data_IF_904385334746
#
_entry.id   IF_904385334746
#
_cell.length_a   1.000
_cell.length_b   1.000
_cell.length_c   1.000
_cell.angle_alpha   90.00
_cell.angle_beta   90.00
_cell.angle_gamma   90.00
#
_symmetry.space_group_name_H-M   'P 1'
#
loop_
_entity.id
_entity.type
_entity.pdbx_description
1 polymer ?
#
# COMPACT_ATOMS: atom_id res chain seq x y z
N UNK A 1 -1.39 -15.79 -19.24
CA UNK A 1 -1.36 -16.25 -17.69
C UNK A 1 -0.98 -14.51 -17.11
N UNK A 2 -1.74 -14.55 -15.46
CA UNK A 2 -1.72 -13.70 -15.11
C UNK A 2 0.19 -12.86 -14.78
N UNK A 3 0.49 -12.25 -14.81
CA UNK A 3 1.26 -11.76 -14.41
C UNK A 3 2.04 -10.68 -13.08
N UNK A 4 2.87 -11.36 -12.20
CA UNK A 4 3.17 -10.57 -11.45
C UNK A 4 3.60 -9.82 -11.29
N UNK A 5 5.09 -9.36 -12.34
CA UNK A 5 5.52 -7.96 -12.86
C UNK A 5 5.03 -6.97 -13.24
N UNK A 6 3.42 -7.48 -13.99
CA UNK A 6 2.71 -6.10 -14.13
C UNK A 6 1.98 -5.48 -12.59
N UNK A 7 2.05 -6.30 -11.44
CA UNK A 7 1.87 -5.82 -10.55
C UNK A 7 2.45 -4.96 -9.50
N UNK A 8 3.82 -5.62 -9.67
CA UNK A 8 5.13 -4.91 -9.08
C UNK A 8 5.31 -3.40 -9.69
N UNK A 9 4.94 -3.63 -11.19
CA UNK A 9 5.49 -2.06 -12.29
C UNK A 9 4.21 -1.17 -11.34
N UNK A 10 2.75 -1.76 -11.32
CA UNK A 10 1.61 -0.73 -11.18
C UNK A 10 1.68 -0.43 -9.40
N UNK A 11 2.74 -1.54 -8.65
CA UNK A 11 2.69 -0.62 -7.56
C UNK A 11 3.93 0.22 -7.64
N UNK A 12 5.09 0.30 -8.13
CA UNK A 12 6.03 1.40 -8.47
C UNK A 12 5.74 2.55 -9.07
N UNK A 13 4.89 2.79 -9.40
CA UNK A 13 3.88 3.67 -10.39
C UNK A 13 3.36 4.27 -9.29
N UNK A 14 2.36 3.68 -8.18
CA UNK A 14 1.67 4.42 -7.50
C UNK A 14 2.67 5.00 -6.26
N UNK A 15 3.71 4.45 -6.14
CA UNK A 15 4.37 4.60 -5.15
C UNK A 15 5.26 6.14 -5.54
N UNK A 16 5.84 5.82 -7.01
CA UNK A 16 6.47 7.12 -7.70
C UNK A 16 5.24 8.49 -7.64
N UNK A 17 3.83 8.34 -8.19
CA UNK A 17 3.20 9.23 -7.93
C UNK A 17 3.12 9.73 -6.79
N UNK A 18 2.67 8.98 -5.64
CA UNK A 18 2.69 8.91 -4.32
C UNK A 18 3.96 10.25 -3.84
N UNK A 19 5.35 10.37 -4.05
CA UNK A 19 6.44 10.60 -3.93
C UNK A 19 6.22 11.78 -4.80
N UNK A 20 5.80 12.03 -5.89
CA UNK A 20 6.06 13.87 -6.58
C UNK A 20 4.81 14.61 -5.81
N UNK A 21 3.39 13.55 -5.66
CA UNK A 21 2.52 14.39 -4.98
C UNK A 21 3.21 15.06 -3.40
N UNK A 22 3.92 14.26 -3.01
CA UNK A 22 4.49 14.96 -1.43
C UNK A 22 5.39 15.58 -1.79
N UNK A 23 6.04 15.41 -2.25
CA UNK A 23 7.07 17.15 -3.04
C UNK A 23 6.63 17.95 -3.92
N UNK A 24 5.37 18.09 -4.16
CA UNK A 24 4.89 18.93 -4.77
C UNK A 24 3.62 19.85 -4.11
N UNK A 25 3.50 18.75 -2.86
CA UNK A 25 2.00 19.72 -2.32
C UNK A 25 0.74 19.10 -3.00
N UNK A 26 0.95 17.87 -3.82
CA UNK A 26 -0.54 17.86 -4.16
C UNK A 26 -1.62 16.83 -3.86
N UNK A 27 -1.26 16.96 -2.05
CA UNK A 27 -2.52 16.57 -1.12
C UNK A 27 -1.62 15.25 -0.54
N UNK A 28 -2.11 15.84 0.84
CA UNK A 28 -1.48 15.05 1.55
C UNK A 28 -2.53 13.63 1.45
N UNK A 29 -3.80 13.42 1.48
CA UNK A 29 -4.89 12.57 1.22
C UNK A 29 -4.54 11.46 -0.01
N UNK A 30 -4.12 12.07 -0.95
CA UNK A 30 -3.50 11.63 -2.64
C UNK A 30 -2.61 10.77 -2.26
N UNK A 31 -1.57 11.33 -1.70
CA UNK A 31 -0.42 10.53 -0.68
C UNK A 31 -0.85 9.36 -0.04
N UNK A 32 -1.32 9.28 0.91
CA UNK A 32 -1.48 7.99 2.06
C UNK A 32 -2.55 7.34 0.70
N UNK A 33 -3.42 7.78 0.19
CA UNK A 33 -4.52 6.66 -1.15
C UNK A 33 -3.67 6.42 -1.86
N UNK A 34 -2.44 6.74 -2.60
CA UNK A 34 -1.33 6.13 -3.61
C UNK A 34 -0.01 5.53 -2.83
N UNK A 35 -0.06 5.48 -1.57
CA UNK A 35 0.74 4.69 -0.57
C UNK A 35 0.27 3.12 -0.74
N UNK A 36 -1.38 3.25 0.04
CA UNK A 36 -2.26 2.47 -0.09
C UNK A 36 -2.40 1.38 -0.97
N UNK A 37 -2.68 2.14 -2.26
CA UNK A 37 -2.07 1.30 -3.62
C UNK A 37 -1.54 0.63 -3.68
N UNK A 38 0.10 1.24 -3.42
CA UNK A 38 1.07 0.70 -4.07
C UNK A 38 1.45 -0.48 -3.24
N UNK A 39 1.16 -0.56 -1.69
CA UNK A 39 1.23 -1.66 -1.15
C UNK A 39 0.27 -2.42 -1.24
N UNK A 40 -0.92 -2.39 -1.53
CA UNK A 40 -2.28 -3.37 -1.67
C UNK A 40 -1.37 -4.22 -3.11
N UNK A 41 -0.83 -3.51 -4.46
CA UNK A 41 -0.46 -3.86 -5.44
C UNK A 41 1.13 -5.09 -5.54
N UNK A 42 1.59 -4.43 -4.34
CA UNK A 42 2.97 -5.51 -4.53
C UNK A 42 2.64 -6.40 -3.11
N UNK A 43 1.90 -6.80 -2.36
CA UNK A 43 1.10 -7.66 -1.74
C UNK A 43 0.42 -8.94 -2.73
N UNK A 44 -0.58 -8.30 -3.63
CA UNK A 44 -1.28 -8.85 -4.41
C UNK A 44 -0.11 -9.79 -5.59
N UNK A 45 0.90 -8.81 -5.63
CA UNK A 45 1.86 -9.58 -6.68
C UNK A 45 3.29 -10.03 -6.25
N UNK A 46 3.35 -10.18 -5.27
CA UNK A 46 4.09 -11.05 -4.38
C UNK A 46 3.11 -12.41 -3.99
N UNK A 47 2.02 -12.34 -3.86
CA UNK A 47 1.10 -13.21 -3.65
C UNK A 47 0.80 -14.35 -4.48
N UNK A 48 0.72 -13.65 -6.06
CA UNK A 48 -0.06 -14.31 -7.17
C UNK A 48 1.80 -15.07 -7.75
N UNK A 49 2.84 -14.04 -7.60
CA UNK A 49 4.03 -14.89 -7.62
C UNK A 49 4.33 -16.32 -6.96
N UNK A 50 4.15 -16.29 -5.66
CA UNK A 50 4.86 -17.04 -5.08
C UNK A 50 3.55 -18.57 -4.77
N UNK A 51 2.04 -17.86 -4.75
CA UNK A 51 1.12 -18.95 -5.06
C UNK A 51 0.54 -19.68 -5.94
N UNK A 52 0.50 -18.58 -6.71
CA UNK A 52 -0.05 -18.68 -8.36
C UNK A 52 -1.71 -18.14 -7.68
N UNK A 53 -2.03 -17.41 -7.22
CA UNK A 53 -3.39 -17.07 -7.07
C UNK A 53 -3.22 -15.56 -6.78
N UNK A 54 -4.13 -14.95 -7.81
CA UNK A 54 -4.50 -13.33 -7.60
C UNK A 54 -5.90 -13.79 -6.80
N UNK A 55 -5.31 -12.34 -5.10
CA UNK A 55 -6.17 -12.35 -4.55
C UNK A 55 -7.08 -10.84 -4.46
N UNK A 56 -8.54 -10.81 -3.96
CA UNK A 56 -9.34 -9.72 -3.89
C UNK A 56 -9.30 -9.25 -2.91
N UNK A 57 -10.02 -7.67 -3.00
CA UNK A 57 -10.17 -6.81 -1.86
C UNK A 57 -8.97 -6.16 -2.00
N UNK A 58 -8.73 -5.01 -0.76
CA UNK A 58 -8.48 -4.22 -0.63
C UNK A 58 -7.98 -4.18 0.95
N UNK A 59 -7.61 -4.90 1.63
CA UNK A 59 -7.43 -4.91 2.97
C UNK A 59 -5.93 -5.41 3.18
N UNK A 60 -5.30 -4.20 3.19
CA UNK A 60 -3.70 -4.57 3.62
C UNK A 60 -3.77 -5.59 4.47
N UNK A 61 -4.44 -5.33 5.65
CA UNK A 61 -4.08 -6.21 6.86
C UNK A 61 -4.25 -8.01 6.39
N UNK A 62 -5.58 -8.37 5.50
CA UNK A 62 -5.13 -9.94 5.32
C UNK A 62 -4.49 -9.66 4.39
N UNK A 63 -4.31 -9.17 2.91
CA UNK A 63 -3.00 -9.17 2.31
C UNK A 63 -1.40 -10.02 3.36
N UNK A 64 -1.22 -9.03 4.04
CA UNK A 64 -0.20 -9.11 4.92
C UNK A 64 0.22 -10.70 5.58
N UNK A 65 -1.30 -10.47 6.18
CA UNK A 65 -1.26 -12.21 6.73
C UNK A 65 -1.13 -13.22 6.00
N UNK A 66 -1.66 -13.02 4.83
CA UNK A 66 -2.08 -14.14 3.87
C UNK A 66 -0.04 -14.06 3.09
N UNK A 67 0.24 -13.26 2.80
CA UNK A 67 2.02 -13.06 2.63
C UNK A 67 2.99 -13.51 3.19
N UNK A 68 2.50 -13.28 4.86
CA UNK A 68 3.31 -13.78 6.23
C UNK A 68 3.26 -15.41 5.98
N UNK A 69 2.02 -15.92 6.22
CA UNK A 69 1.46 -17.00 6.14
C UNK A 69 2.45 -18.29 4.70
N UNK A 70 2.28 -17.10 3.93
CA UNK A 70 3.24 -17.87 2.64
C UNK A 70 4.74 -18.10 2.42
N UNK A 71 4.92 -17.61 3.80
CA UNK A 71 6.40 -17.33 4.03
C UNK A 71 7.07 -15.64 3.85
N UNK A 72 5.89 -14.77 3.27
CA UNK A 72 6.96 -13.40 3.16
C UNK A 72 7.67 -12.90 4.98
N UNK A 73 8.57 -12.37 4.12
CA UNK A 73 9.41 -11.53 5.61
C UNK A 73 8.49 -10.15 5.91
N UNK A 74 7.46 -10.52 6.63
CA UNK A 74 6.79 -8.85 7.27
C UNK A 74 5.98 -9.58 8.20
N UNK A 75 6.92 -10.20 9.33
CA UNK A 75 6.90 -10.24 10.71
C UNK A 75 6.45 -9.41 11.42
N UNK A 76 7.32 -8.08 11.36
CA UNK A 76 6.81 -6.99 11.64
C UNK A 76 6.02 -6.01 11.29
N UNK A 77 5.46 -5.95 10.37
CA UNK A 77 4.77 -5.03 8.96
C UNK A 77 3.58 -5.15 9.41
N UNK A 78 3.08 -5.94 10.18
CA UNK A 78 1.92 -6.02 10.07
C UNK A 78 0.54 -4.59 11.34
N UNK A 79 1.37 -4.03 11.66
CA UNK A 79 1.27 -2.85 12.53
C UNK A 79 1.04 -1.36 10.78
N UNK A 80 2.17 -1.59 10.47
CA UNK A 80 2.02 -0.69 9.75
C UNK A 80 1.16 -1.26 8.15
N UNK A 81 0.60 -2.13 8.24
CA UNK A 81 0.19 -2.23 6.95
C UNK A 81 -1.87 -1.78 7.73
N UNK A 82 -1.72 -2.12 8.90
CA UNK A 82 -2.92 -1.56 9.34
C UNK A 82 -3.35 -0.27 9.62
N UNK A 83 -1.85 0.55 9.84
CA UNK A 83 -2.02 1.90 9.77
C UNK A 83 -2.04 2.61 8.43
N UNK A 84 -1.94 2.02 7.53
CA UNK A 84 -1.83 2.63 6.00
C UNK A 84 -3.39 1.95 5.58
N UNK A 85 -3.25 1.29 5.94
CA UNK A 85 -5.12 0.49 5.50
C UNK A 85 -6.54 1.64 5.99
N UNK A 86 -6.27 2.33 6.84
CA UNK A 86 -7.23 3.19 7.04
C UNK A 86 -7.91 4.16 6.46
N UNK A 87 -6.43 4.79 4.99
CA UNK A 87 -6.50 5.74 4.25
C UNK A 87 -7.00 5.38 3.01
N UNK A 88 -7.89 3.94 2.86
CA UNK A 88 -8.32 3.33 1.62
C UNK A 88 -9.40 4.09 1.79
N UNK A 89 -10.74 4.09 2.46
CA UNK A 89 -11.83 4.93 2.56
C UNK A 89 -11.62 6.24 2.81
N UNK A 90 -10.96 6.90 3.73
CA UNK A 90 -11.12 7.98 4.67
C UNK A 90 -10.66 9.06 3.35
N UNK A 91 -9.87 8.49 2.17
CA UNK A 91 -9.51 9.71 1.38
C UNK A 91 -10.17 9.99 0.03
N UNK A 92 -10.89 8.89 -0.42
CA UNK A 92 -11.63 8.66 -1.29
C UNK A 92 -12.94 9.32 -1.48
N UNK A 93 -13.67 10.06 -0.12
CA UNK A 93 -14.86 10.58 -0.46
C UNK A 93 -15.10 11.37 0.44
N UNK A 94 -15.76 12.83 0.57
CA UNK A 94 -16.46 13.37 1.64
C UNK A 94 -16.59 12.82 2.49
N UNK A 95 -16.62 13.36 3.90
CA UNK A 95 -17.18 12.91 5.39
C UNK A 95 -17.53 13.98 6.21
N UNK A 96 -18.67 13.94 6.78
CA UNK A 96 -18.76 15.15 7.89
C UNK A 96 -18.01 14.48 8.99
N UNK A 97 -17.61 13.75 9.36
CA UNK A 97 -16.59 13.20 10.40
C UNK A 97 -14.85 12.86 9.58
N UNK A 98 -14.54 13.89 8.45
CA UNK A 98 -13.54 13.77 7.81
C UNK A 98 -12.67 14.52 8.69
N UNK A 99 -11.27 14.38 9.23
CA UNK A 99 -10.13 14.64 9.26
C UNK A 99 -9.03 14.81 7.95
N UNK A 100 -9.09 16.12 8.03
CA UNK A 100 -7.69 15.85 7.38
C UNK A 100 -6.42 15.43 7.55
N UNK A 101 -5.64 14.37 6.32
CA UNK A 101 -4.69 13.80 6.40
C UNK A 101 -3.58 14.63 6.49
N UNK A 102 -2.63 14.77 8.05
CA UNK A 102 -1.43 15.45 7.82
C UNK A 102 0.25 15.20 7.13
N UNK A 103 1.03 16.31 6.77
CA UNK A 103 1.59 16.02 6.29
C UNK A 103 2.82 14.65 7.15
N UNK A 104 2.76 14.58 8.33
CA UNK A 104 3.42 13.07 9.27
C UNK A 104 2.66 12.13 8.84
N UNK A 105 1.12 12.42 8.64
CA UNK A 105 0.71 10.89 8.51
C UNK A 105 1.44 10.09 7.07
N UNK A 106 1.08 11.54 5.97
CA UNK A 106 1.43 11.11 4.84
C UNK A 106 2.91 10.92 4.65
N UNK A 107 3.56 11.40 5.37
CA UNK A 107 5.50 10.77 5.33
C UNK A 107 5.44 9.00 6.10
N UNK A 108 4.68 8.82 6.96
CA UNK A 108 4.35 8.12 7.77
C UNK A 108 3.81 6.70 6.15
N UNK A 109 2.78 7.19 6.18
CA UNK A 109 2.29 6.32 4.80
C UNK A 109 3.55 5.80 3.68
N UNK A 110 4.49 7.00 3.52
CA UNK A 110 5.52 7.01 2.42
C UNK A 110 6.55 5.45 2.91
N UNK A 111 7.30 5.91 4.54
CA UNK A 111 7.86 4.88 4.92
C UNK A 111 7.61 3.46 4.91
N UNK A 112 6.13 4.10 5.44
CA UNK A 112 5.58 2.11 5.26
C UNK A 112 5.39 1.77 3.92
N UNK A 113 5.51 2.39 3.43
CA UNK A 113 4.93 1.54 1.47
C UNK A 113 6.38 1.25 0.94
N UNK A 114 7.56 2.31 1.09
CA UNK A 114 8.44 1.77 0.30
C UNK A 114 9.63 0.96 1.59
N UNK A 115 8.94 0.64 2.90
CA UNK A 115 9.83 -0.53 3.27
C UNK A 115 8.99 -1.74 2.83
N UNK A 116 7.55 -1.54 2.70
CA UNK A 116 7.22 -2.97 1.95
C UNK A 116 7.66 -3.46 0.67
N UNK A 117 7.70 -2.09 0.04
CA UNK A 117 8.63 -3.00 -1.11
C UNK A 117 9.69 -3.29 -1.53
N UNK A 118 10.58 -2.84 -0.60
CA UNK A 118 12.22 -3.33 -0.11
C UNK A 118 11.69 -4.67 0.02
N UNK A 119 10.68 -4.96 1.20
CA UNK A 119 10.94 -6.14 1.72
C UNK A 119 10.24 -7.18 0.45
N UNK A 120 9.89 -6.99 -0.44
CA UNK A 120 8.97 -8.14 -1.33
C UNK A 120 9.34 -7.94 -2.59
N UNK A 121 10.36 -6.99 -2.84
CA UNK A 121 10.93 -6.54 -4.28
C UNK A 121 11.64 -8.09 -4.78
#
# INVERSE_FOLDING_TARGET
>A
SLRYKDWFEKAAHDLRGAEILLEHDGGNDLVAFHCQQAMEKMLKGWLLKTTGELLDGHSLVFLCRKATAAGAPLKGNLRDCAYVNQFYIETRYPSDSYMPVSEEEARDCMDAARKLMELLA
#
